data_IF_315461615077
#
_entry.id   IF_315461615077
#
_cell.length_a   1.000
_cell.length_b   1.000
_cell.length_c   1.000
_cell.angle_alpha   90.00
_cell.angle_beta   90.00
_cell.angle_gamma   90.00
#
_symmetry.space_group_name_H-M   'P 1'
#
loop_
_entity.id
_entity.type
_entity.pdbx_description
1 polymer ?
#
# COMPACT_ATOMS: atom_id res chain seq x y z
N UNK A 1 -3.65 -7.00 -15.25
CA UNK A 1 -4.53 -6.70 -13.74
C UNK A 1 -5.80 -6.38 -13.34
N UNK A 2 -6.21 -5.42 -14.01
CA UNK A 2 -6.95 -4.29 -13.48
C UNK A 2 -8.83 -5.08 -13.85
N UNK A 3 -8.30 -5.47 -15.17
CA UNK A 3 -9.50 -6.66 -15.65
C UNK A 3 -9.83 -7.89 -14.90
N UNK A 4 -8.84 -8.60 -14.56
CA UNK A 4 -9.19 -9.45 -13.15
C UNK A 4 -9.58 -9.37 -12.33
N UNK A 5 -8.80 -8.16 -11.25
CA UNK A 5 -9.64 -7.24 -10.29
C UNK A 5 -10.83 -7.16 -10.54
N UNK A 6 -11.46 -6.44 -11.71
CA UNK A 6 -12.97 -6.58 -11.95
C UNK A 6 -13.74 -7.75 -12.02
N UNK A 7 -13.09 -8.69 -12.68
CA UNK A 7 -13.84 -9.95 -12.83
C UNK A 7 -13.70 -10.76 -11.38
N UNK A 8 -13.13 -10.78 -10.32
CA UNK A 8 -13.18 -11.17 -8.98
C UNK A 8 -14.51 -10.10 -8.25
N UNK A 9 -14.11 -9.12 -8.78
CA UNK A 9 -15.22 -8.35 -7.96
C UNK A 9 -16.76 -8.86 -7.99
N UNK A 10 -17.14 -8.89 -9.81
CA UNK A 10 -18.39 -8.98 -9.84
C UNK A 10 -18.54 -10.95 -9.52
N UNK A 11 -17.91 -12.08 -8.78
CA UNK A 11 -17.69 -12.69 -9.23
C UNK A 11 -18.20 -12.78 -6.95
N UNK A 12 -17.11 -12.08 -6.62
CA UNK A 12 -17.46 -12.12 -5.45
C UNK A 12 -18.92 -11.30 -4.53
N UNK A 13 -19.17 -10.31 -5.68
CA UNK A 13 -20.84 -10.08 -5.38
C UNK A 13 -21.85 -10.74 -5.11
N UNK A 14 -21.68 -11.35 -6.40
CA UNK A 14 -23.09 -12.30 -6.97
C UNK A 14 -22.33 -13.78 -5.87
N UNK A 15 -21.61 -13.78 -5.32
CA UNK A 15 -21.33 -14.70 -4.31
C UNK A 15 -22.49 -14.21 -2.80
N UNK A 16 -22.10 -13.03 -2.19
CA UNK A 16 -22.40 -12.53 -1.39
C UNK A 16 -23.98 -12.04 -1.66
N UNK A 17 -24.77 -12.25 -2.65
CA UNK A 17 -26.01 -11.90 -3.57
C UNK A 17 -26.99 -12.94 -3.12
N UNK A 18 -26.18 -14.41 -3.54
CA UNK A 18 -26.65 -15.37 -3.33
C UNK A 18 -26.80 -16.32 -1.96
N UNK A 19 -26.27 -15.37 -0.83
CA UNK A 19 -26.77 -15.71 0.35
C UNK A 19 -25.68 -17.23 0.75
N UNK A 20 -24.59 -16.53 1.12
CA UNK A 20 -23.34 -17.36 1.65
C UNK A 20 -23.66 -17.55 3.46
N UNK A 21 -23.42 -18.51 3.58
CA UNK A 21 -24.07 -18.62 5.69
C UNK A 21 -23.01 -17.77 6.26
N UNK A 22 -23.25 -16.46 6.06
CA UNK A 22 -23.15 -15.36 7.35
C UNK A 22 -24.23 -15.68 8.94
N UNK A 23 -24.40 -17.32 8.72
CA UNK A 23 -24.83 -17.71 9.74
C UNK A 23 -24.02 -18.00 11.39
N UNK A 24 -23.46 -17.00 12.18
CA UNK A 24 -22.70 -17.29 13.17
C UNK A 24 -22.81 -18.68 14.33
N UNK A 25 -23.90 -19.38 13.85
CA UNK A 25 -23.88 -20.61 14.62
C UNK A 25 -23.60 -21.79 13.77
N UNK A 26 -23.08 -21.92 12.86
CA UNK A 26 -22.55 -23.03 12.33
C UNK A 26 -21.15 -23.25 12.29
N UNK A 27 -20.46 -23.89 12.41
CA UNK A 27 -19.04 -24.40 12.61
C UNK A 27 -18.25 -24.21 10.96
N UNK A 28 -17.20 -23.37 11.23
CA UNK A 28 -16.94 -23.04 9.55
C UNK A 28 -16.18 -23.94 8.57
N UNK A 29 -16.98 -23.68 7.62
CA UNK A 29 -17.04 -24.78 6.60
C UNK A 29 -15.72 -24.22 5.66
N UNK A 30 -15.41 -25.66 4.87
CA UNK A 30 -13.87 -25.08 4.50
C UNK A 30 -14.27 -24.53 2.81
N UNK A 31 -15.41 -23.94 2.60
CA UNK A 31 -15.67 -22.65 1.77
C UNK A 31 -16.17 -21.49 2.67
N UNK A 32 -16.66 -21.08 3.26
CA UNK A 32 -16.71 -19.72 3.99
C UNK A 32 -15.19 -19.54 4.21
N UNK A 33 -14.29 -20.31 4.73
CA UNK A 33 -12.56 -20.22 4.84
C UNK A 33 -11.87 -19.66 3.61
N UNK A 34 -12.12 -20.06 2.80
CA UNK A 34 -11.94 -20.32 1.61
C UNK A 34 -12.08 -18.76 1.07
N UNK A 35 -13.43 -18.90 0.41
CA UNK A 35 -14.35 -17.01 0.45
C UNK A 35 -13.63 -16.31 1.05
N UNK A 36 -13.94 -16.33 2.45
CA UNK A 36 -13.56 -15.41 3.16
C UNK A 36 -11.61 -14.48 3.01
N UNK A 37 -11.07 -15.96 2.60
CA UNK A 37 -9.54 -15.56 2.03
C UNK A 37 -9.80 -15.09 0.60
N UNK A 38 -10.45 -15.27 -0.12
CA UNK A 38 -10.71 -14.79 -1.40
C UNK A 38 -11.00 -13.44 -1.39
N UNK A 39 -11.98 -12.91 -0.54
CA UNK A 39 -11.98 -11.36 -0.44
C UNK A 39 -10.78 -10.35 0.25
N UNK A 40 -10.11 -11.32 1.09
CA UNK A 40 -8.79 -10.68 1.63
C UNK A 40 -7.89 -10.56 0.60
N UNK A 41 -7.44 -11.80 -0.24
CA UNK A 41 -6.65 -11.26 -1.63
C UNK A 41 -7.07 -10.25 -2.43
N UNK A 42 -8.28 -10.33 -2.59
CA UNK A 42 -9.02 -8.84 -3.92
C UNK A 42 -8.78 -8.05 -3.01
N UNK A 43 -9.04 -7.63 -1.67
CA UNK A 43 -8.49 -6.38 -1.05
C UNK A 43 -7.05 -5.88 -1.35
N UNK A 44 -6.52 -6.86 -0.99
CA UNK A 44 -5.17 -6.34 -0.74
C UNK A 44 -4.31 -5.94 -2.29
N UNK A 45 -5.27 -6.90 -3.00
CA UNK A 45 -4.46 -6.73 -4.46
C UNK A 45 -4.95 -5.24 -4.94
N UNK A 46 -6.64 -4.85 -4.62
CA UNK A 46 -7.28 -3.98 -5.08
C UNK A 46 -6.41 -2.67 -4.44
N UNK A 47 -6.09 -2.67 -2.92
CA UNK A 47 -5.41 -1.50 -2.33
C UNK A 47 -3.66 -1.23 -2.91
N UNK A 48 -2.86 -2.61 -3.08
CA UNK A 48 -1.83 -2.36 -3.70
C UNK A 48 -1.51 -1.91 -5.29
N UNK A 49 -2.81 -2.08 -6.11
CA UNK A 49 -2.43 -1.53 -7.71
C UNK A 49 -2.91 -0.45 -7.63
N UNK A 50 -3.54 0.16 -6.41
CA UNK A 50 -4.53 1.85 -6.63
C UNK A 50 -3.02 2.75 -6.35
N UNK A 51 -2.00 2.67 -6.01
CA UNK A 51 -1.02 2.98 -5.97
C UNK A 51 0.16 3.22 -7.16
N UNK A 52 0.36 2.10 -7.97
CA UNK A 52 1.17 2.17 -9.11
C UNK A 52 0.27 2.88 -9.96
N UNK A 53 -0.82 3.04 -10.10
CA UNK A 53 -1.62 3.69 -11.49
C UNK A 53 -2.19 4.97 -10.51
N UNK A 54 -1.36 5.98 -10.48
CA UNK A 54 -2.39 7.53 -10.40
C UNK A 54 -3.41 7.73 -11.76
N UNK A 55 -3.72 6.72 -11.91
CA UNK A 55 -4.84 7.03 -12.99
C UNK A 55 -6.24 7.22 -12.24
N UNK A 56 -5.94 7.68 -11.50
CA UNK A 56 -8.17 8.50 -10.86
C UNK A 56 -8.94 7.96 -11.55
N UNK A 57 -9.15 8.27 -12.63
CA UNK A 57 -9.98 8.13 -13.88
C UNK A 57 -9.96 6.40 -14.11
N UNK A 58 -9.00 5.15 -14.55
CA UNK A 58 -9.39 4.06 -13.92
C UNK A 58 -9.21 3.18 -12.92
N UNK A 59 -9.15 3.92 -12.00
CA UNK A 59 -9.97 3.22 -10.57
C UNK A 59 -10.95 4.21 -10.45
N UNK A 60 -11.87 4.52 -10.68
CA UNK A 60 -13.08 4.60 -10.36
C UNK A 60 -13.93 3.71 -10.79
N UNK A 61 -13.69 2.55 -11.76
CA UNK A 61 -14.38 1.82 -11.46
C UNK A 61 -13.69 0.16 -10.57
N UNK A 62 -12.83 0.38 -9.76
CA UNK A 62 -12.18 0.03 -8.91
C UNK A 62 -13.06 0.11 -7.29
N UNK A 63 -13.87 0.18 -7.12
CA UNK A 63 -14.47 1.11 -6.13
C UNK A 63 -14.65 0.07 -5.00
N UNK A 64 -13.50 0.34 -4.22
CA UNK A 64 -13.46 -0.11 -2.56
C UNK A 64 -14.69 0.83 -2.10
N UNK A 65 -15.21 0.19 -1.26
CA UNK A 65 -14.95 -1.12 -0.66
C UNK A 65 -16.20 -2.21 -1.31
N UNK A 66 -15.64 -2.94 -1.24
CA UNK A 66 -17.11 -3.83 -1.94
C UNK A 66 -18.66 -3.61 -1.49
N UNK A 67 -19.96 -3.79 -2.37
CA UNK A 67 -20.83 -3.42 -2.17
C UNK A 67 -21.42 -4.52 -1.15
N UNK A 68 -22.02 -4.10 0.07
CA UNK A 68 -22.64 -4.80 1.00
C UNK A 68 -21.72 -6.17 2.29
N UNK A 69 -20.60 -4.87 2.17
CA UNK A 69 -19.51 -6.37 2.49
C UNK A 69 -18.21 -4.68 3.86
N UNK A 70 -18.76 -4.33 5.00
CA UNK A 70 -18.27 -3.77 6.09
C UNK A 70 -16.91 -4.11 6.65
N UNK A 71 -16.18 -3.99 7.11
CA UNK A 71 -15.13 -4.73 7.88
C UNK A 71 -15.48 -5.34 9.07
N UNK A 72 -17.09 -5.14 9.37
CA UNK A 72 -17.51 -6.11 10.84
C UNK A 72 -17.81 -6.98 10.65
N UNK A 73 -18.60 -7.02 9.14
CA UNK A 73 -18.93 -7.94 8.39
C UNK A 73 -18.00 -9.31 7.70
N UNK A 74 -16.46 -8.78 7.68
CA UNK A 74 -15.28 -9.59 7.24
C UNK A 74 -14.91 -10.25 8.69
N UNK A 75 -15.03 -9.52 9.85
CA UNK A 75 -14.93 -10.29 11.15
C UNK A 75 -15.55 -11.36 11.39
N UNK A 76 -16.60 -11.85 10.56
CA UNK A 76 -17.33 -13.18 10.76
C UNK A 76 -16.35 -14.33 9.46
N UNK A 77 -15.39 -13.92 8.80
CA UNK A 77 -14.50 -14.90 8.38
C UNK A 77 -13.19 -15.47 9.19
N UNK A 78 -13.17 -16.53 9.93
CA UNK A 78 -11.89 -17.05 9.82
C UNK A 78 -10.79 -16.44 9.78
N UNK A 79 -10.52 -16.24 8.56
CA UNK A 79 -9.22 -16.15 7.84
C UNK A 79 -9.36 -14.42 8.20
N UNK A 80 -9.70 -13.81 8.55
CA UNK A 80 -9.94 -11.74 8.02
C UNK A 80 -8.59 -11.37 9.37
N UNK A 81 -7.33 -10.88 8.52
CA UNK A 81 -7.15 -10.04 8.51
C UNK A 81 -5.15 -11.20 9.14
N UNK A 82 -5.19 -12.28 8.47
CA UNK A 82 -4.18 -13.29 8.70
C UNK A 82 -3.18 -12.39 7.27
N UNK A 83 -3.75 -12.07 6.19
CA UNK A 83 -3.47 -11.18 5.24
C UNK A 83 -2.63 -10.00 5.77
N UNK A 84 -3.44 -9.10 6.30
CA UNK A 84 -3.11 -8.05 6.32
C UNK A 84 -2.62 -8.17 8.13
N UNK A 85 -1.59 -8.95 8.56
CA UNK A 85 -1.05 -8.79 9.33
C UNK A 85 -1.82 -7.90 10.94
N UNK A 86 -3.16 -7.99 10.81
CA UNK A 86 -3.44 -7.17 11.71
C UNK A 86 -3.56 -5.34 11.22
N UNK A 87 -2.69 -5.11 10.58
CA UNK A 87 -3.20 -4.23 10.06
C UNK A 87 -3.94 -3.31 8.93
N UNK A 88 -5.22 -4.11 8.86
CA UNK A 88 -6.19 -3.91 7.58
C UNK A 88 -6.81 -2.24 7.87
N UNK A 89 -6.70 -1.63 8.80
CA UNK A 89 -7.46 -0.49 9.04
C UNK A 89 -6.14 0.24 7.94
N UNK A 90 -4.98 0.04 8.22
CA UNK A 90 -3.58 0.89 7.36
C UNK A 90 -3.94 0.98 6.28
N UNK A 91 -4.28 -0.17 5.56
CA UNK A 91 -4.60 -0.48 3.90
C UNK A 91 -5.42 -0.16 3.24
N UNK A 92 -6.57 0.34 4.48
CA UNK A 92 -7.96 1.14 3.98
C UNK A 92 -8.11 2.77 3.55
N UNK A 93 -6.44 3.43 4.31
CA UNK A 93 -5.70 4.48 3.77
C UNK A 93 -5.14 4.58 2.94
N UNK A 94 -4.57 3.42 2.00
CA UNK A 94 -3.98 3.78 0.84
C UNK A 94 -5.05 4.40 -0.30
N UNK A 95 -6.15 4.20 -0.45
CA UNK A 95 -7.13 4.99 -1.67
C UNK A 95 -7.45 6.11 -1.04
N UNK A 96 -7.53 6.50 0.51
CA UNK A 96 -7.55 7.72 0.78
C UNK A 96 -6.81 8.67 0.24
N UNK A 97 -5.31 8.14 0.48
CA UNK A 97 -4.09 8.88 0.32
C UNK A 97 -4.07 9.30 -1.35
N UNK A 98 -4.50 8.40 -2.17
CA UNK A 98 -4.18 8.47 -3.62
C UNK A 98 -5.46 9.46 -4.00
N UNK A 99 -6.59 9.54 -3.12
CA UNK A 99 -7.58 10.63 -3.96
C UNK A 99 -6.72 11.96 -3.56
N UNK A 100 -6.16 12.11 -2.01
CA UNK A 100 -5.56 13.62 -1.45
C UNK A 100 -4.87 13.63 -2.86
N UNK A 101 -3.74 13.15 -3.48
CA UNK A 101 -2.67 12.81 -4.19
C UNK A 101 -3.00 13.50 -5.45
N UNK A 102 -4.21 12.43 -6.15
CA UNK A 102 -4.58 13.29 -7.01
C UNK A 102 -5.01 14.45 -7.26
N UNK A 103 -6.09 15.08 -6.02
CA UNK A 103 -6.70 16.41 -6.06
C UNK A 103 -5.55 17.33 -5.71
N UNK A 104 -4.27 17.14 -5.23
CA UNK A 104 -3.50 18.02 -5.05
C UNK A 104 -2.79 18.23 -6.46
N UNK A 105 -2.49 17.10 -7.46
CA UNK A 105 -1.91 17.27 -8.49
C UNK A 105 -2.95 18.12 -9.55
N UNK A 106 -4.45 17.98 -8.99
CA UNK A 106 -5.28 18.77 -10.01
C UNK A 106 -5.44 20.48 -9.58
N UNK A 107 -4.95 20.43 -8.52
CA UNK A 107 -4.95 21.95 -8.04
C UNK A 107 -3.83 22.17 -9.04
N UNK A 108 -2.65 21.58 -9.10
CA UNK A 108 -1.04 21.95 -9.02
C UNK A 108 -1.49 22.68 -10.94
N UNK A 109 -1.79 21.53 -11.43
CA UNK A 109 -2.68 22.23 -12.95
C UNK A 109 -3.19 23.22 -13.42
N UNK A 110 -4.08 23.41 -12.59
CA UNK A 110 -5.23 24.82 -12.85
C UNK A 110 -4.74 25.64 -12.11
N UNK A 111 -3.75 25.37 -10.99
CA UNK A 111 -3.19 27.28 -10.34
C UNK A 111 -2.33 27.69 -11.43
N UNK A 112 -1.60 26.82 -12.79
CA UNK A 112 -0.10 27.21 -13.33
C UNK A 112 0.58 27.84 -12.93
N UNK A 113 1.06 27.47 -11.03
CA UNK A 113 1.69 28.20 -10.24
C UNK A 113 1.91 26.97 -9.33
N UNK A 114 3.11 26.54 -8.84
CA UNK A 114 3.36 25.73 -7.54
C UNK A 114 2.87 26.23 -6.21
N UNK A 115 1.31 26.28 -6.10
CA UNK A 115 1.00 26.88 -5.08
C UNK A 115 0.91 26.03 -3.90
N UNK A 116 1.19 26.31 -3.36
CA UNK A 116 0.94 25.79 -1.29
C UNK A 116 -0.58 24.71 -1.72
N UNK A 117 -0.56 23.77 -1.15
CA UNK A 117 -1.97 23.10 -0.64
C UNK A 117 -3.29 23.85 -0.27
N UNK A 118 -4.31 23.61 -1.18
CA UNK A 118 -5.17 24.57 -0.12
C UNK A 118 -5.81 23.91 1.31
N UNK A 119 -5.95 25.06 1.83
CA UNK A 119 -6.65 24.27 3.04
C UNK A 119 -7.52 23.27 3.73
N UNK A 120 -8.63 22.92 2.94
CA UNK A 120 -9.10 21.03 2.25
C UNK A 120 -8.67 20.39 2.65
N UNK A 121 -7.18 20.30 1.51
CA UNK A 121 -6.27 19.38 1.10
C UNK A 121 -5.29 19.17 2.47
N UNK A 122 -5.12 20.19 3.48
CA UNK A 122 -4.62 20.34 4.17
C UNK A 122 -5.21 19.51 5.49
N UNK A 123 -6.21 19.81 5.87
CA UNK A 123 -7.06 19.45 6.98
C UNK A 123 -7.28 17.87 6.41
N UNK A 124 -7.44 17.13 5.12
CA UNK A 124 -7.89 15.88 5.12
C UNK A 124 -5.94 15.38 5.41
N UNK A 125 -5.46 16.45 4.90
CA UNK A 125 -3.49 15.18 5.14
C UNK A 125 -3.53 15.40 6.38
N UNK A 126 -4.26 16.12 7.53
CA UNK A 126 -4.20 15.95 8.90
C UNK A 126 -4.69 15.00 9.62
N UNK A 127 -5.98 14.92 9.25
CA UNK A 127 -6.84 13.67 9.78
C UNK A 127 -6.35 12.46 9.13
N UNK A 128 -5.50 12.21 7.98
CA UNK A 128 -4.99 10.87 7.59
C UNK A 128 -3.69 10.18 8.30
N UNK A 129 -3.01 11.84 8.74
CA UNK A 129 -1.72 11.78 9.57
C UNK A 129 -2.35 11.12 10.74
N UNK A 130 -3.14 12.17 11.48
CA UNK A 130 -3.32 11.73 12.69
C UNK A 130 -3.71 10.09 12.98
N UNK A 131 -4.71 9.39 12.00
CA UNK A 131 -5.27 7.93 11.41
C UNK A 131 -4.20 7.25 11.61
N UNK A 132 -2.90 7.56 11.23
CA UNK A 132 -1.84 6.77 11.04
C UNK A 132 -1.03 6.64 12.00
N UNK A 133 -0.76 7.58 12.51
CA UNK A 133 -0.16 7.94 13.95
C UNK A 133 -0.26 7.30 15.22
N UNK A 134 -2.02 7.71 15.38
CA UNK A 134 -2.64 7.09 16.44
C UNK A 134 -2.98 5.73 16.37
N UNK A 135 -2.81 4.85 14.88
CA UNK A 135 -3.04 3.52 14.95
C UNK A 135 -2.14 3.06 15.67
N UNK A 136 -2.57 1.62 16.51
CA UNK A 136 -1.45 0.76 17.15
C UNK A 136 -2.56 -0.46 16.96
N UNK A 137 -1.05 -1.31 17.04
CA UNK A 137 -1.37 -2.83 16.66
C UNK A 137 -1.97 -3.70 17.59
N UNK A 138 -3.01 -4.23 17.47
CA UNK A 138 -3.85 -5.34 17.52
C UNK A 138 -3.72 -5.96 19.23
N UNK A 139 -3.99 -6.41 19.95
CA UNK A 139 -3.26 -7.16 21.47
C UNK A 139 -3.21 -8.72 20.57
N UNK A 140 -2.59 -9.56 20.76
CA UNK A 140 -2.11 -10.71 20.72
C UNK A 140 -3.29 -11.37 20.84
N UNK A 141 -4.05 -12.35 19.57
CA UNK A 141 -4.62 -13.48 19.76
C UNK A 141 -4.16 -14.63 20.61
N UNK A 142 -5.68 -15.13 21.34
CA UNK A 142 -5.32 -16.42 21.90
C UNK A 142 -4.97 -17.62 21.02
N UNK A 143 -3.48 -18.47 21.28
CA UNK A 143 -3.16 -19.23 20.55
C UNK A 143 -1.91 -18.40 19.71
N UNK A 144 -1.88 -17.10 19.17
CA UNK A 144 -0.63 -16.94 18.96
C UNK A 144 0.43 -16.88 19.78
N UNK A 145 1.45 -17.29 18.77
CA UNK A 145 2.98 -16.87 19.94
C UNK A 145 3.59 -15.64 19.38
N UNK A 146 4.52 -15.66 20.82
CA UNK A 146 4.69 -14.48 20.46
C UNK A 146 5.77 -13.85 19.44
N UNK A 147 6.44 -14.76 19.10
CA UNK A 147 6.92 -14.84 17.57
C UNK A 147 6.51 -14.30 16.62
N UNK A 148 5.14 -14.99 16.56
CA UNK A 148 4.38 -15.06 15.01
C UNK A 148 3.72 -13.05 15.46
N UNK A 149 3.10 -12.83 16.67
CA UNK A 149 2.62 -11.54 17.24
C UNK A 149 3.42 -10.32 16.54
N UNK A 150 4.79 -10.35 16.83
CA UNK A 150 5.85 -9.87 16.75
C UNK A 150 6.45 -9.57 15.32
N UNK A 151 5.96 -10.85 14.61
CA UNK A 151 6.19 -10.38 12.86
C UNK A 151 4.98 -9.62 12.37
N UNK A 152 4.18 -9.93 13.36
CA UNK A 152 2.66 -9.38 12.39
C UNK A 152 3.04 -7.54 12.66
N UNK A 153 3.77 -7.37 13.91
CA UNK A 153 3.73 -6.29 14.62
C UNK A 153 4.77 -5.63 13.59
N UNK A 154 5.67 -6.01 13.42
CA UNK A 154 6.82 -5.24 12.34
C UNK A 154 6.13 -5.10 11.13
N UNK A 155 5.70 -6.19 10.65
CA UNK A 155 5.28 -6.15 9.15
C UNK A 155 3.94 -5.02 9.16
N UNK A 156 3.64 -4.58 10.10
CA UNK A 156 2.00 -3.71 9.85
C UNK A 156 2.95 -2.39 10.44
N UNK A 157 3.93 -2.12 11.20
CA UNK A 157 4.66 -1.04 11.42
C UNK A 157 5.67 -0.64 10.04
N UNK A 158 6.04 -1.65 9.01
CA UNK A 158 6.82 -1.42 7.56
C UNK A 158 5.33 -0.95 7.06
N UNK A 159 4.01 -0.92 7.38
CA UNK A 159 3.47 -0.51 6.41
C UNK A 159 2.71 0.62 6.87
N UNK A 160 3.09 0.97 8.15
CA UNK A 160 2.35 2.65 8.74
C UNK A 160 3.56 3.49 8.04
N UNK A 161 4.78 3.18 8.32
CA UNK A 161 5.74 3.92 8.01
C UNK A 161 6.05 4.08 5.86
N UNK A 162 5.23 3.48 5.60
CA UNK A 162 5.52 3.53 4.04
C UNK A 162 3.96 4.56 3.73
N UNK A 163 2.72 4.14 4.28
CA UNK A 163 1.67 5.06 4.19
C UNK A 163 2.10 6.34 5.13
N UNK A 164 3.01 6.93 5.69
CA UNK A 164 3.67 8.05 6.29
C UNK A 164 4.46 8.77 5.14
N UNK A 165 5.26 7.86 4.34
CA UNK A 165 5.79 8.46 3.41
C UNK A 165 5.30 8.44 1.90
N UNK A 166 4.28 7.71 1.89
CA UNK A 166 3.46 7.81 0.50
C UNK A 166 2.40 9.21 1.12
N UNK A 167 1.98 9.32 2.72
CA UNK A 167 1.15 10.50 2.67
C UNK A 167 1.78 12.26 2.55
N UNK A 168 2.69 12.05 3.15
CA UNK A 168 3.97 13.02 2.89
C UNK A 168 4.43 13.72 1.44
N UNK A 169 4.51 12.73 0.82
CA UNK A 169 4.91 13.07 -0.09
C UNK A 169 3.39 12.96 -1.42
N UNK A 170 2.20 13.05 -0.77
CA UNK A 170 1.30 12.74 -1.79
C UNK A 170 0.65 14.81 -1.35
N UNK A 171 0.74 15.11 -0.69
CA UNK A 171 0.65 16.46 -0.20
C UNK A 171 1.92 17.56 -1.18
N UNK A 172 2.91 17.38 -1.16
CA UNK A 172 3.42 17.66 -1.99
C UNK A 172 3.12 18.17 -3.50
N UNK A 173 2.71 16.88 -4.06
CA UNK A 173 2.40 17.21 -5.43
C UNK A 173 3.47 16.84 -6.36
N UNK A 174 3.73 16.80 -7.44
CA UNK A 174 4.30 16.50 -8.60
C UNK A 174 5.78 17.06 -8.39
N UNK A 175 6.22 17.13 -7.69
CA UNK A 175 7.61 18.01 -6.91
C UNK A 175 7.32 17.73 -4.90
N UNK A 176 8.62 17.37 -4.70
CA UNK A 176 9.01 16.94 -3.22
C UNK A 176 10.56 18.03 -2.95
N UNK A 177 10.07 18.87 -2.37
CA UNK A 177 11.78 19.91 -2.46
C UNK A 177 11.82 20.46 -1.25
N UNK A 178 10.59 20.22 0.10
CA UNK A 178 10.79 21.14 1.23
C UNK A 178 11.44 20.31 1.97
N UNK A 179 12.51 20.69 2.36
CA UNK A 179 13.93 19.76 3.44
C UNK A 179 13.26 19.47 4.87
N UNK A 180 12.24 19.52 5.19
CA UNK A 180 11.64 18.97 6.34
C UNK A 180 11.02 18.26 5.95
N UNK A 181 10.50 18.33 4.89
CA UNK A 181 9.59 16.98 4.42
C UNK A 181 10.13 16.18 3.75
N UNK A 182 11.32 16.33 3.01
CA UNK A 182 12.65 15.00 2.84
C UNK A 182 13.21 14.59 4.43
N UNK A 183 13.63 15.32 5.51
CA UNK A 183 13.77 15.40 6.71
C UNK A 183 13.18 13.63 7.63
N UNK A 184 12.42 14.34 7.01
CA UNK A 184 10.29 13.40 8.02
C UNK A 184 10.31 12.15 6.79
N UNK A 185 10.66 12.18 5.55
CA UNK A 185 10.38 11.35 4.54
C UNK A 185 12.11 10.05 5.25
N UNK A 186 12.61 10.23 5.28
CA UNK A 186 14.23 9.75 5.32
C UNK A 186 13.81 9.01 7.19
N UNK A 187 13.71 9.89 8.30
CA UNK A 187 13.14 9.06 9.51
C UNK A 187 12.17 7.74 9.01
N UNK A 188 11.25 7.93 8.30
CA UNK A 188 10.48 6.89 7.99
C UNK A 188 11.04 5.50 7.18
N UNK A 189 12.00 5.73 6.63
CA UNK A 189 12.96 5.05 5.25
C UNK A 189 13.56 4.27 6.57
N UNK A 190 14.50 4.90 7.30
CA UNK A 190 15.44 4.39 8.50
C UNK A 190 14.43 3.36 9.11
N UNK A 191 13.34 3.68 9.76
CA UNK A 191 11.93 3.01 10.55
C UNK A 191 12.06 1.74 9.80
N UNK A 192 11.60 2.03 8.47
CA UNK A 192 10.93 1.03 7.62
C UNK A 192 11.93 -0.09 7.44
N UNK A 193 13.34 -0.01 7.11
CA UNK A 193 14.20 -0.94 6.40
C UNK A 193 14.69 -1.37 8.19
N UNK A 194 14.60 -0.96 9.32
CA UNK A 194 15.02 -1.11 10.70
C UNK A 194 14.06 -1.73 11.12
N UNK A 195 12.62 -1.81 10.35
CA UNK A 195 12.03 -3.06 11.03
C UNK A 195 12.11 -4.50 10.05
N UNK A 196 11.95 -4.09 8.41
CA UNK A 196 12.93 -5.62 7.67
C UNK A 196 13.81 -6.61 8.11
N UNK A 197 15.01 -6.06 8.59
CA UNK A 197 15.62 -6.84 9.58
C UNK A 197 15.42 -7.22 10.27
N UNK A 198 14.22 -7.61 10.92
CA UNK A 198 13.49 -8.44 12.09
C UNK A 198 12.46 -9.29 11.42
N UNK A 199 12.31 -9.25 10.42
CA UNK A 199 11.36 -10.31 9.46
C UNK A 199 12.34 -11.40 9.13
N UNK A 200 12.19 -12.70 9.43
CA UNK A 200 13.29 -13.54 9.51
C UNK A 200 12.13 -14.39 9.18
N UNK A 201 10.69 -13.81 8.64
CA UNK A 201 9.81 -15.26 8.11
C UNK A 201 9.17 -14.58 6.89
N UNK A 202 9.56 -15.27 5.40
CA UNK A 202 8.29 -15.19 4.16
C UNK A 202 6.96 -15.01 4.31
N UNK A 203 6.16 -15.14 5.42
CA UNK A 203 5.22 -15.37 5.39
C UNK A 203 4.39 -13.75 4.60
N UNK A 204 5.08 -12.58 5.14
CA UNK A 204 4.33 -11.20 5.03
C UNK A 204 5.42 -11.03 4.11
N UNK A 205 6.36 -11.06 3.20
CA UNK A 205 7.07 -10.75 2.52
C UNK A 205 6.33 -10.44 0.88
N UNK A 206 5.35 -10.98 0.50
CA UNK A 206 4.26 -10.64 -0.79
C UNK A 206 3.25 -9.51 -0.22
N UNK A 207 3.26 -9.44 1.00
CA UNK A 207 2.43 -7.92 1.51
C UNK A 207 3.31 -6.94 1.85
N UNK A 208 4.56 -6.76 1.62
CA UNK A 208 5.42 -5.94 1.97
C UNK A 208 6.00 -5.16 0.71
N UNK A 209 5.73 -5.98 -0.38
CA UNK A 209 6.32 -5.48 -1.27
C UNK A 209 5.71 -3.90 -1.77
N UNK A 210 4.43 -3.91 -1.84
CA UNK A 210 4.20 -2.01 -2.13
C UNK A 210 4.84 -1.18 -1.09
N UNK A 211 4.68 -1.52 0.81
CA UNK A 211 5.73 -0.60 1.36
C UNK A 211 6.61 -0.24 1.19
N UNK A 212 7.89 -1.58 0.20
CA UNK A 212 9.00 -1.79 0.11
C UNK A 212 9.39 -0.69 -1.28
N UNK A 213 8.29 -0.79 -2.07
CA UNK A 213 8.27 0.31 -3.22
C UNK A 213 8.38 1.60 -2.74
N UNK A 214 7.29 1.91 -1.83
CA UNK A 214 6.82 2.90 -1.53
C UNK A 214 8.09 3.59 -0.91
N UNK A 215 9.16 2.80 0.40
CA UNK A 215 10.04 3.43 0.91
C UNK A 215 11.60 3.78 -0.53
N UNK A 216 11.78 2.15 -1.36
CA UNK A 216 12.43 2.56 -2.64
C UNK A 216 12.44 3.66 -3.37
N UNK A 217 11.29 3.79 -3.75
CA UNK A 217 11.11 5.62 -4.16
C UNK A 217 11.41 6.28 -4.43
N UNK A 218 11.93 6.65 -2.55
CA UNK A 218 11.70 7.86 -2.39
C UNK A 218 13.30 7.70 -1.35
N UNK A 219 14.18 6.94 -1.88
CA UNK A 219 15.71 6.72 -1.56
C UNK A 219 16.97 7.63 -2.47
N UNK A 220 17.69 8.65 -1.90
CA UNK A 220 17.87 9.31 -2.56
C UNK A 220 20.21 9.15 -2.83
N UNK A 221 20.08 8.46 -1.23
CA UNK A 221 21.55 7.89 -1.49
C UNK A 221 22.19 6.63 -2.35
N UNK A 222 23.37 7.13 -3.10
CA UNK A 222 23.60 5.67 -3.95
C UNK A 222 24.08 4.44 -3.23
N UNK A 223 24.63 4.58 -2.13
CA UNK A 223 24.97 3.51 -1.51
C UNK A 223 23.78 2.61 -0.76
N UNK A 224 22.41 3.38 -0.76
CA UNK A 224 21.49 3.08 0.01
C UNK A 224 20.60 2.25 -0.92
N UNK A 225 20.84 2.53 -2.39
CA UNK A 225 19.67 2.29 -3.61
C UNK A 225 20.58 1.17 -3.92
N UNK A 226 21.70 0.84 -4.18
CA UNK A 226 22.54 0.06 -4.58
C UNK A 226 22.55 -1.27 -3.55
N UNK A 227 22.44 -1.07 -2.24
CA UNK A 227 22.49 -2.29 -1.18
C UNK A 227 20.68 -2.68 -1.02
N UNK A 228 19.72 -2.04 -1.13
CA UNK A 228 18.58 -2.44 -1.55
C UNK A 228 18.17 -3.06 -2.50
N UNK A 229 18.46 -2.72 -3.90
CA UNK A 229 18.73 -3.62 -4.68
C UNK A 229 19.21 -4.82 -4.84
N UNK A 230 20.38 -4.78 -4.20
CA UNK A 230 20.93 -6.25 -3.91
C UNK A 230 20.27 -6.91 -3.29
N UNK A 231 19.44 -6.54 -1.76
CA UNK A 231 18.77 -7.10 -0.97
C UNK A 231 17.62 -7.48 -1.39
N UNK A 232 17.01 -7.33 -1.97
CA UNK A 232 15.95 -7.39 -2.81
C UNK A 232 15.85 -8.61 -4.16
N UNK A 233 17.41 -8.29 -4.69
CA UNK A 233 17.26 -9.44 -5.98
C UNK A 233 18.14 -10.57 -4.96
N UNK A 234 18.68 -10.66 -3.66
CA UNK A 234 19.11 -11.90 -3.35
C UNK A 234 18.03 -12.85 -2.45
N UNK A 235 16.99 -11.08 -1.78
CA UNK A 235 16.45 -12.51 -0.96
C UNK A 235 14.76 -12.79 -1.16
N UNK A 236 14.36 -11.69 -2.28
CA UNK A 236 13.27 -11.92 -3.08
C UNK A 236 12.79 -12.45 -4.23
N UNK A 237 13.86 -12.97 -4.88
CA UNK A 237 14.36 -12.89 -6.40
C UNK A 237 13.32 -13.75 -6.87
N UNK A 238 13.08 -15.38 -6.52
CA UNK A 238 12.04 -16.25 -6.81
C UNK A 238 10.92 -15.78 -7.46
N UNK A 239 10.04 -14.44 -7.05
CA UNK A 239 9.21 -13.54 -7.44
C UNK A 239 9.55 -12.88 -8.88
N UNK A 240 8.80 -13.39 -9.58
CA UNK A 240 9.08 -12.70 -10.79
C UNK A 240 8.67 -10.77 -10.86
N UNK A 241 7.50 -10.64 -10.34
CA UNK A 241 7.22 -9.34 -10.07
C UNK A 241 8.69 -8.48 -9.00
N UNK A 242 8.95 -9.28 -8.19
CA UNK A 242 10.42 -8.03 -7.56
C UNK A 242 11.21 -7.91 -8.17
N UNK A 243 11.54 -8.70 -9.69
CA UNK A 243 12.67 -8.27 -9.88
C UNK A 243 12.10 -7.02 -11.52
N UNK A 244 10.99 -6.91 -11.40
CA UNK A 244 9.86 -5.37 -12.13
C UNK A 244 10.29 -4.40 -11.13
N UNK A 245 9.97 -4.73 -9.86
CA UNK A 245 10.28 -3.52 -8.99
C UNK A 245 11.26 -3.31 -8.88
N UNK A 246 12.41 -3.85 -8.80
CA UNK A 246 13.84 -3.74 -8.42
C UNK A 246 14.46 -2.98 -9.81
N UNK A 247 13.56 -3.21 -10.91
CA UNK A 247 14.20 -2.63 -12.42
C UNK A 247 13.75 -0.98 -12.73
N UNK A 248 12.38 -0.90 -12.12
CA UNK A 248 11.56 0.46 -12.02
C UNK A 248 11.92 1.33 -11.50
N UNK A 249 12.79 1.11 -10.39
CA UNK A 249 13.06 1.26 -9.22
C UNK A 249 14.72 2.11 -9.74
N UNK A 250 15.47 0.97 -10.22
CA UNK A 250 16.73 1.68 -11.28
C UNK A 250 16.28 2.65 -12.14
N UNK A 251 15.03 2.70 -13.09
CA UNK A 251 15.01 3.46 -14.02
C UNK A 251 14.91 4.75 -13.32
N UNK A 252 14.16 4.48 -11.88
CA UNK A 252 13.67 5.73 -11.51
C UNK A 252 14.69 6.95 -10.81
N UNK A 253 15.74 5.79 -10.20
CA UNK A 253 17.32 6.48 -9.62
C UNK A 253 17.95 7.07 -10.17
N UNK A 254 17.88 7.01 -11.87
CA UNK A 254 18.89 7.03 -12.84
C UNK A 254 18.15 8.05 -13.70
N UNK A 255 16.97 8.60 -13.31
CA UNK A 255 16.08 9.38 -14.15
C UNK A 255 16.70 11.18 -13.45
N UNK A 256 17.00 11.95 -14.66
CA UNK A 256 17.58 13.31 -14.80
C UNK A 256 16.64 13.89 -14.06
N UNK A 257 15.18 13.74 -14.37
CA UNK A 257 14.16 14.50 -13.78
C UNK A 257 14.42 15.15 -12.00
N UNK A 258 13.53 15.89 -12.33
CA UNK A 258 13.73 15.99 -10.87
C UNK A 258 12.64 15.45 -9.92
N UNK A 259 11.42 15.56 -10.80
CA UNK A 259 10.06 14.78 -10.24
C UNK A 259 9.98 13.68 -10.38
N UNK A 260 11.30 12.65 -10.38
CA UNK A 260 11.37 11.27 -10.76
C UNK A 260 11.99 11.13 -9.23
N UNK A 261 10.83 10.99 -8.00
CA UNK A 261 11.02 11.28 -7.04
C UNK A 261 9.61 10.37 -5.96
N UNK A 262 9.69 9.60 -5.37
CA UNK A 262 8.51 9.17 -4.56
C UNK A 262 7.84 8.38 -5.68
N UNK A 263 6.25 8.06 -4.86
CA UNK A 263 5.21 7.33 -5.52
C UNK A 263 4.94 8.16 -7.48
N UNK A 264 4.78 9.49 -6.37
CA UNK A 264 4.57 10.18 -8.01
C UNK A 264 5.60 10.26 -9.16
N UNK A 265 6.80 9.54 -8.77
CA UNK A 265 7.97 9.89 -9.65
C UNK A 265 8.12 8.50 -9.99
N UNK A 266 7.92 7.31 -9.14
CA UNK A 266 7.82 6.34 -9.70
C UNK A 266 6.28 5.72 -11.48
N UNK A 267 5.19 6.54 -10.84
CA UNK A 267 4.44 6.63 -11.61
C UNK A 267 4.71 7.10 -12.78
N UNK A 268 5.40 8.83 -12.87
CA UNK A 268 5.82 8.86 -13.88
C UNK A 268 7.39 8.30 -14.83
N UNK A 269 7.79 7.89 -14.17
CA UNK A 269 8.79 6.88 -14.91
C UNK A 269 7.91 5.43 -15.70
N UNK A 270 7.03 4.57 -14.80
CA UNK A 270 6.39 3.91 -15.15
C UNK A 270 5.54 4.50 -16.93
N UNK A 271 5.19 5.32 -16.34
CA UNK A 271 4.99 5.51 -18.08
C UNK A 271 5.44 6.16 -19.06
N UNK A 272 6.58 6.83 -18.54
CA UNK A 272 7.99 7.08 -19.69
C UNK A 272 8.06 5.70 -20.58
N UNK A 273 8.26 4.83 -19.56
CA UNK A 273 8.82 3.59 -20.35
C UNK A 273 7.91 2.31 -20.95
N UNK A 274 6.89 3.32 -20.55
CA UNK A 274 5.90 1.82 -20.80
C UNK A 274 5.35 0.59 -20.28
N UNK A 275 5.44 1.02 -18.96
CA UNK A 275 5.75 -0.10 -17.98
C UNK A 275 4.40 -0.03 -17.27
N UNK A 276 4.07 -1.09 -16.80
CA UNK A 276 2.98 -1.22 -15.76
C UNK A 276 3.26 -1.96 -14.84
N UNK A 277 3.28 -1.44 -13.31
CA UNK A 277 3.45 -2.03 -12.66
C UNK A 277 2.33 -2.83 -11.91
N UNK A 278 2.51 -4.68 -11.75
CA UNK A 278 0.88 -4.98 -11.06
C UNK A 278 1.42 -5.82 -10.12
N UNK A 279 1.39 -5.36 -8.58
CA UNK A 279 1.67 -6.61 -7.52
C UNK A 279 0.41 -7.34 -7.53
#
# INVERSE_FOLDING_TARGET
MLTHLRASRYLITELLKSGLPTDRHVAPDLNSQSFGFSIEIYMYLAFSNTVTSFKAQELKHVELPLPGLTMKEMELFPTFGVLFAGGHELFQLTPEICQLASRRLAEEQESKTYRKPSLPLRKTYEDLYQRIVCWEMPPRLQGETITEWRHKRNAAEILRQALSIFLATALQGSLVSDANVLCAIEQHIMILFGCMENIVDKVYSATLLWPLLIGGSCLTEPEQQRQYANEAREEWCDMWHVKKFIDALQLLWDDPDPRAYGPYGLNLILRKHGLDLCI
#
